data_IF_988241245120
#
_entry.id   IF_988241245120
#
_cell.length_a   1.000
_cell.length_b   1.000
_cell.length_c   1.000
_cell.angle_alpha   90.00
_cell.angle_beta   90.00
_cell.angle_gamma   90.00
#
_symmetry.space_group_name_H-M   'P 1'
#
loop_
_entity.id
_entity.type
_entity.pdbx_description
1 polymer ?
#
# COMPACT_ATOMS: atom_id res chain seq x y z
N UNK A 1 -31.18 14.91 -13.78
CA UNK A 1 -30.14 13.51 -13.76
C UNK A 1 -30.66 12.37 -13.22
N UNK A 2 -30.66 11.41 -13.93
CA UNK A 2 -31.26 10.03 -13.63
C UNK A 2 -29.74 9.28 -12.89
N UNK A 3 -29.74 9.19 -11.49
CA UNK A 3 -29.02 8.74 -10.87
C UNK A 3 -28.79 7.20 -11.11
N UNK A 4 -27.42 6.46 -11.11
CA UNK A 4 -27.66 5.54 -10.79
C UNK A 4 -27.80 4.86 -9.48
N UNK A 5 -27.83 3.14 -9.46
CA UNK A 5 -28.24 2.50 -8.51
C UNK A 5 -26.78 1.36 -8.21
N UNK A 6 -26.50 1.37 -7.50
CA UNK A 6 -25.10 0.76 -6.67
C UNK A 6 -25.81 -0.48 -6.45
N UNK A 7 -25.62 -1.96 -7.00
CA UNK A 7 -25.88 -2.46 -6.30
C UNK A 7 -24.51 -3.61 -5.67
N UNK A 8 -24.90 -4.84 -4.55
CA UNK A 8 -24.00 -5.35 -4.27
C UNK A 8 -23.64 -6.63 -5.15
N UNK A 9 -24.30 -6.86 -6.37
CA UNK A 9 -23.81 -7.65 -7.71
C UNK A 9 -23.05 -7.36 -8.45
N UNK A 10 -23.49 -5.62 -8.63
CA UNK A 10 -22.50 -4.69 -9.32
C UNK A 10 -20.61 -5.03 -9.00
N UNK A 11 -20.82 -4.51 -7.78
CA UNK A 11 -19.45 -4.74 -6.64
C UNK A 11 -18.71 -6.18 -6.75
N UNK A 12 -19.57 -7.31 -6.94
CA UNK A 12 -19.42 -8.61 -6.92
C UNK A 12 -18.59 -8.76 -8.31
N UNK A 13 -19.33 -8.27 -9.55
CA UNK A 13 -19.31 -8.39 -10.99
C UNK A 13 -17.76 -7.64 -11.44
N UNK A 14 -17.82 -6.72 -10.52
CA UNK A 14 -16.48 -6.04 -10.54
C UNK A 14 -15.13 -6.33 -10.31
N UNK A 15 -15.13 -7.16 -9.03
CA UNK A 15 -14.24 -8.23 -8.41
C UNK A 15 -13.72 -8.93 -10.03
N UNK A 16 -14.77 -9.65 -10.08
CA UNK A 16 -14.70 -10.53 -11.22
C UNK A 16 -13.58 -10.02 -12.28
N UNK A 17 -14.56 -8.78 -12.88
CA UNK A 17 -13.84 -8.15 -13.86
C UNK A 17 -12.53 -7.37 -13.43
N UNK A 18 -12.08 -7.55 -12.84
CA UNK A 18 -10.28 -7.15 -12.16
C UNK A 18 -9.78 -8.39 -12.14
N UNK A 19 -10.06 -9.50 -11.78
CA UNK A 19 -9.28 -10.53 -12.05
C UNK A 19 -9.13 -11.08 -13.35
N UNK A 20 -10.32 -11.03 -14.00
CA UNK A 20 -10.00 -11.02 -15.44
C UNK A 20 -8.69 -9.94 -16.00
N UNK A 21 -9.01 -9.21 -16.00
CA UNK A 21 -8.19 -7.81 -15.99
C UNK A 21 -6.30 -8.44 -15.83
N UNK A 22 -6.28 -9.37 -14.98
CA UNK A 22 -5.09 -9.94 -14.33
C UNK A 22 -4.18 -8.60 -13.26
N UNK A 23 -5.31 -7.80 -12.26
CA UNK A 23 -5.01 -7.31 -11.45
C UNK A 23 -4.64 -8.45 -10.31
N UNK A 24 -3.24 -8.11 -9.73
CA UNK A 24 -3.14 -7.84 -8.49
C UNK A 24 -3.78 -8.12 -7.69
N UNK A 25 -3.83 -9.53 -6.59
CA UNK A 25 -4.47 -9.56 -5.24
C UNK A 25 -4.80 -8.10 -4.61
N UNK A 26 -3.69 -7.67 -4.47
CA UNK A 26 -3.47 -6.13 -3.55
C UNK A 26 -4.16 -5.03 -3.94
N UNK A 27 -3.64 -4.85 -5.46
CA UNK A 27 -4.65 -4.07 -6.11
C UNK A 27 -6.32 -4.11 -6.26
N UNK A 28 -6.93 -5.51 -6.45
CA UNK A 28 -8.16 -6.30 -5.74
C UNK A 28 -8.84 -5.68 -4.54
N UNK A 29 -8.08 -6.04 -4.35
CA UNK A 29 -8.42 -5.61 -2.59
C UNK A 29 -8.80 -3.83 -1.80
N UNK A 30 -7.68 -3.81 -2.84
CA UNK A 30 -7.63 -2.19 -2.43
C UNK A 30 -9.09 -1.32 -3.28
N UNK A 31 -8.84 -1.56 -4.61
CA UNK A 31 -10.44 -1.03 -5.61
C UNK A 31 -11.57 -1.94 -4.57
N UNK A 32 -11.92 -2.65 -4.19
CA UNK A 32 -12.95 -3.29 -3.69
C UNK A 32 -13.35 -2.58 -2.48
N UNK A 33 -12.54 -2.19 -1.62
CA UNK A 33 -12.31 -1.47 -0.11
C UNK A 33 -12.39 0.23 -0.40
N UNK A 34 -12.26 0.50 -1.68
CA UNK A 34 -12.50 2.26 -2.00
C UNK A 34 -13.98 2.09 -2.47
N UNK A 35 -14.77 1.10 -3.18
CA UNK A 35 -15.67 0.61 -3.86
C UNK A 35 -16.71 0.55 -2.65
N UNK A 36 -16.66 -0.37 -1.47
CA UNK A 36 -17.39 -0.44 -0.35
C UNK A 36 -17.12 0.55 0.73
N UNK A 37 -16.66 1.13 0.81
CA UNK A 37 -15.72 2.74 1.53
C UNK A 37 -17.73 3.74 1.28
N UNK A 38 -17.22 3.70 -0.45
CA UNK A 38 -18.13 4.30 -1.18
C UNK A 38 -19.43 4.42 -0.92
N UNK A 39 -19.63 3.17 -0.91
CA UNK A 39 -21.37 2.29 -1.31
C UNK A 39 -21.61 2.92 0.61
N UNK A 40 -20.82 2.72 1.65
CA UNK A 40 -21.39 3.09 2.71
C UNK A 40 -22.07 4.35 2.93
N UNK A 41 -20.99 5.19 2.18
CA UNK A 41 -21.46 6.18 2.86
C UNK A 41 -22.43 7.51 1.31
N UNK A 42 -22.73 6.15 0.60
CA UNK A 42 -24.01 6.63 -0.32
C UNK A 42 -25.11 6.01 0.61
N UNK A 43 -25.38 5.27 1.92
CA UNK A 43 -26.43 4.84 2.36
C UNK A 43 -27.96 4.96 1.41
N UNK A 44 -27.91 4.27 0.60
CA UNK A 44 -29.03 3.71 -0.56
C UNK A 44 -29.08 5.09 -1.52
N UNK A 45 -28.47 6.31 -1.41
CA UNK A 45 -28.80 7.40 -2.21
C UNK A 45 -27.89 6.61 -3.69
N UNK A 46 -28.46 7.63 -4.60
CA UNK A 46 -27.92 7.07 -6.25
C UNK A 46 -26.50 7.60 -6.36
N UNK A 47 -25.92 6.96 -7.52
CA UNK A 47 -24.67 7.00 -7.81
C UNK A 47 -24.74 8.42 -8.92
N UNK A 48 -24.30 9.48 -8.48
CA UNK A 48 -24.21 10.72 -9.53
C UNK A 48 -22.87 11.67 -9.15
N UNK A 49 -22.72 12.26 -10.15
CA UNK A 49 -21.38 12.90 -9.74
C UNK A 49 -21.52 13.92 -8.67
N UNK A 50 -22.28 14.38 -8.66
CA UNK A 50 -22.58 15.62 -7.41
C UNK A 50 -22.94 14.69 -6.13
N UNK A 51 -22.51 13.00 -5.62
CA UNK A 51 -22.61 12.70 -4.84
C UNK A 51 -21.04 12.27 -4.53
N UNK A 52 -20.27 11.71 -5.76
CA UNK A 52 -19.42 11.70 -6.04
C UNK A 52 -18.00 12.90 -5.87
N UNK A 53 -18.52 13.96 -5.73
CA UNK A 53 -18.01 14.92 -5.65
C UNK A 53 -17.99 15.45 -4.02
N UNK A 54 -19.56 15.12 -3.63
CA UNK A 54 -19.70 15.25 -1.76
C UNK A 54 -18.75 14.18 -1.40
N UNK A 55 -18.67 12.56 -1.52
CA UNK A 55 -17.45 11.76 -1.50
C UNK A 55 -16.57 12.45 -0.96
N UNK A 56 -15.43 13.32 -2.56
CA UNK A 56 -14.33 13.49 -2.29
C UNK A 56 -14.06 14.38 -0.95
N UNK A 57 -15.45 15.37 -0.83
CA UNK A 57 -15.38 16.59 0.12
C UNK A 57 -15.31 15.70 1.09
N UNK A 58 -15.85 14.81 2.11
CA UNK A 58 -15.70 13.85 3.48
C UNK A 58 -14.61 13.29 3.20
N UNK A 59 -14.09 12.75 2.25
CA UNK A 59 -12.61 11.92 2.41
C UNK A 59 -11.54 13.35 2.79
N UNK A 60 -12.07 14.66 2.39
CA UNK A 60 -10.43 15.52 2.77
C UNK A 60 -10.70 16.29 4.12
N UNK A 61 -12.19 16.57 4.27
CA UNK A 61 -12.30 17.66 5.86
C UNK A 61 -12.93 16.44 6.64
N UNK A 62 -13.38 15.75 6.75
CA UNK A 62 -14.45 14.42 8.00
C UNK A 62 -12.85 12.90 8.24
N UNK A 63 -12.21 12.82 7.16
CA UNK A 63 -11.56 11.75 7.22
C UNK A 63 -10.05 12.29 6.91
N UNK A 64 -9.71 13.47 6.89
CA UNK A 64 -8.12 14.22 6.80
C UNK A 64 -7.42 13.33 6.03
N UNK A 65 -7.54 12.89 4.45
CA UNK A 65 -7.06 11.55 3.92
C UNK A 65 -6.03 12.91 2.88
N UNK A 66 -4.53 12.30 2.83
CA UNK A 66 -3.79 12.99 1.70
C UNK A 66 -4.35 12.92 0.64
N UNK A 67 -3.83 13.95 0.01
CA UNK A 67 -4.59 14.18 -1.41
C UNK A 67 -4.37 12.88 -2.93
N UNK A 68 -3.09 11.75 -2.17
CA UNK A 68 -2.35 10.96 -2.97
C UNK A 68 -3.53 9.60 -2.67
N UNK A 69 -3.90 9.59 -1.48
CA UNK A 69 -4.84 8.28 -0.66
C UNK A 69 -6.26 9.04 -1.47
N UNK A 70 -7.06 9.83 -1.46
CA UNK A 70 -8.14 10.29 -1.98
C UNK A 70 -8.01 10.26 -3.19
N UNK A 71 -7.19 10.52 -4.74
CA UNK A 71 -6.72 10.06 -6.00
C UNK A 71 -6.97 8.59 -5.82
N UNK A 72 -6.35 7.72 -5.03
CA UNK A 72 -6.11 6.40 -4.74
C UNK A 72 -7.35 5.87 -4.87
N UNK A 73 -8.22 6.77 -4.12
CA UNK A 73 -10.06 5.77 -3.74
C UNK A 73 -10.84 6.49 -5.32
N UNK A 74 -10.55 7.86 -5.54
CA UNK A 74 -11.60 8.33 -6.91
C UNK A 74 -10.34 6.89 -7.78
N UNK A 75 -9.41 6.75 -8.32
CA UNK A 75 -8.49 6.01 -9.11
C UNK A 75 -9.33 4.77 -9.07
N UNK A 76 -10.06 4.05 -8.10
CA UNK A 76 -11.08 2.58 -7.70
C UNK A 76 -12.69 3.13 -8.27
N UNK A 77 -12.57 4.07 -8.20
CA UNK A 77 -14.59 4.57 -8.40
C UNK A 77 -14.38 4.87 -10.10
N UNK A 78 -13.10 5.46 -10.80
CA UNK A 78 -13.85 6.29 -12.03
C UNK A 78 -13.50 4.71 -12.46
N UNK A 79 -12.71 3.36 -12.10
CA UNK A 79 -12.42 2.29 -12.61
C UNK A 79 -13.63 2.06 -12.53
N UNK A 80 -14.11 1.36 -11.60
CA UNK A 80 -15.79 1.06 -11.31
C UNK A 80 -16.76 1.91 -12.41
N UNK A 81 -17.03 2.98 -12.32
CA UNK A 81 -17.85 3.60 -13.44
C UNK A 81 -17.99 3.44 -14.81
N UNK A 82 -16.36 3.41 -15.30
CA UNK A 82 -16.03 3.09 -16.38
C UNK A 82 -16.40 1.73 -16.62
N UNK A 83 -16.78 0.50 -15.60
CA UNK A 83 -16.87 -0.48 -15.90
C UNK A 83 -18.36 -0.76 -16.17
N UNK A 84 -19.12 -0.17 -15.40
CA UNK A 84 -20.44 -0.12 -15.43
C UNK A 84 -20.88 1.19 -16.72
N UNK A 85 -20.31 1.09 -17.37
CA UNK A 85 -20.96 2.39 -18.33
C UNK A 85 -20.74 4.22 -17.81
N UNK A 86 -21.12 4.08 -16.78
CA UNK A 86 -21.63 5.21 -15.75
C UNK A 86 -19.88 6.63 -16.02
N UNK A 87 -19.79 6.94 -16.96
CA UNK A 87 -19.02 7.58 -17.45
C UNK A 87 -19.00 9.38 -17.11
N UNK A 88 -20.64 9.39 -16.80
CA UNK A 88 -20.96 10.91 -16.80
C UNK A 88 -20.48 11.40 -14.88
N UNK A 89 -19.99 10.32 -14.19
CA UNK A 89 -20.18 9.96 -12.86
C UNK A 89 -18.88 10.26 -12.33
N UNK A 90 -17.66 9.85 -13.46
CA UNK A 90 -16.31 10.06 -13.31
C UNK A 90 -15.76 11.97 -13.11
N UNK A 91 -14.44 11.49 -11.50
CA UNK A 91 -14.34 12.55 -11.47
C UNK A 91 -12.62 13.15 -11.39
N UNK A 92 -12.25 14.00 -11.68
CA UNK A 92 -10.93 14.70 -11.91
C UNK A 92 -10.15 14.32 -10.45
N UNK A 93 -9.12 13.72 -10.75
CA UNK A 93 -8.05 13.53 -9.75
C UNK A 93 -7.62 15.12 -8.88
N UNK A 94 -7.71 15.02 -7.71
CA UNK A 94 -6.51 16.30 -6.81
C UNK A 94 -5.49 16.62 -7.35
N UNK A 95 -4.79 17.71 -7.06
CA UNK A 95 -3.87 18.23 -7.96
C UNK A 95 -2.99 18.11 -6.86
N UNK A 96 -1.49 17.25 -6.80
CA UNK A 96 -0.77 17.20 -6.06
C UNK A 96 0.40 17.63 -6.39
N UNK A 97 0.85 19.12 -5.53
CA UNK A 97 2.32 19.26 -5.50
C UNK A 97 3.11 18.65 -5.10
N UNK A 98 4.37 18.37 -5.61
CA UNK A 98 5.34 17.57 -5.28
C UNK A 98 6.27 18.71 -4.86
N UNK A 99 6.44 18.96 -3.27
CA UNK A 99 7.37 19.17 -2.44
C UNK A 99 8.63 18.99 -3.18
N UNK A 100 9.56 20.32 -3.86
CA UNK A 100 10.82 19.74 -3.96
C UNK A 100 11.93 19.24 -2.64
N UNK A 101 11.62 19.70 -1.65
CA UNK A 101 12.04 19.50 0.00
C UNK A 101 11.54 19.01 0.50
N UNK A 102 11.65 17.18 1.35
CA UNK A 102 10.72 17.03 2.32
C UNK A 102 11.15 17.93 3.41
N UNK A 103 10.09 17.70 4.46
CA UNK A 103 9.96 17.71 5.34
C UNK A 103 11.49 16.87 6.44
N UNK A 104 12.34 17.25 7.38
CA UNK A 104 12.94 16.67 7.46
C UNK A 104 12.92 15.91 8.78
N UNK A 105 11.84 16.91 9.55
CA UNK A 105 11.33 15.92 10.81
C UNK A 105 10.24 14.45 10.58
N UNK A 106 10.38 14.20 9.43
CA UNK A 106 9.84 12.55 9.05
C UNK A 106 10.90 11.71 8.73
N UNK A 107 12.07 12.29 8.81
CA UNK A 107 13.10 10.95 8.98
C UNK A 107 13.28 10.64 9.68
N UNK A 108 13.68 9.33 10.26
CA UNK A 108 14.67 8.34 10.77
C UNK A 108 16.30 9.10 11.46
N UNK A 109 16.67 9.72 12.08
CA UNK A 109 18.12 9.69 12.14
C UNK A 109 18.49 8.52 12.79
N UNK A 110 20.23 8.24 13.05
CA UNK A 110 20.85 7.74 13.16
C UNK A 110 20.43 6.99 14.91
N UNK A 111 20.36 8.18 15.73
CA UNK A 111 20.14 7.91 17.01
C UNK A 111 18.43 7.61 17.37
N UNK A 112 17.65 7.78 16.54
CA UNK A 112 16.11 7.53 16.67
C UNK A 112 15.95 5.65 16.08
N UNK A 113 17.30 5.53 15.15
CA UNK A 113 17.64 3.93 14.66
C UNK A 113 17.79 3.11 16.09
N UNK A 114 18.61 4.00 16.23
CA UNK A 114 19.60 2.81 17.58
C UNK A 114 18.67 2.86 19.00
N UNK A 115 17.69 3.88 18.99
CA UNK A 115 16.94 3.93 19.98
C UNK A 115 15.37 2.28 19.52
N UNK A 116 14.96 2.66 18.15
CA UNK A 116 14.04 1.59 17.94
C UNK A 116 15.07 0.13 18.18
N UNK A 117 16.00 0.02 17.93
CA UNK A 117 16.85 -1.70 17.89
C UNK A 117 16.67 -1.81 19.11
N UNK A 118 17.05 -0.88 20.04
CA UNK A 118 17.72 -0.99 21.89
C UNK A 118 16.37 -1.77 22.74
N UNK A 119 14.81 -0.76 21.93
CA UNK A 119 13.43 -1.03 22.27
C UNK A 119 12.93 -2.37 22.07
N UNK A 120 12.97 -2.41 20.45
CA UNK A 120 12.84 -4.11 20.35
C UNK A 120 13.50 -4.94 20.76
N UNK A 121 14.89 -5.10 21.46
CA UNK A 121 15.50 -6.26 21.67
C UNK A 121 15.47 -6.09 23.36
N UNK A 122 15.13 -5.01 24.09
CA UNK A 122 14.44 -4.75 25.63
C UNK A 122 13.28 -5.42 26.00
N UNK A 123 12.06 -5.58 24.61
CA UNK A 123 10.69 -5.94 24.59
C UNK A 123 10.81 -7.38 24.39
N UNK A 124 12.22 -7.94 24.11
CA UNK A 124 12.40 -9.50 23.69
C UNK A 124 11.97 -9.71 22.23
N UNK A 125 12.17 -8.65 21.16
CA UNK A 125 11.32 -9.04 19.99
C UNK A 125 12.75 -8.71 18.82
N UNK A 126 13.81 -10.16 19.72
CA UNK A 126 14.93 -10.06 18.45
C UNK A 126 14.35 -10.19 17.21
N UNK A 127 13.56 -10.86 16.52
CA UNK A 127 13.08 -10.53 14.99
C UNK A 127 12.79 -9.19 14.71
N UNK A 128 12.28 -8.56 15.33
CA UNK A 128 11.76 -7.22 14.85
C UNK A 128 13.10 -6.49 14.26
N UNK A 129 13.71 -6.59 15.43
CA UNK A 129 15.42 -5.33 16.01
C UNK A 129 15.89 -6.20 14.34
N UNK A 130 16.27 -7.67 13.93
CA UNK A 130 16.83 -8.08 12.89
C UNK A 130 16.27 -7.34 10.98
N UNK A 131 14.69 -7.69 11.22
CA UNK A 131 14.65 -7.47 10.08
C UNK A 131 14.48 -5.79 10.16
N UNK A 132 14.54 -4.91 10.99
CA UNK A 132 14.81 -3.15 10.80
C UNK A 132 16.50 -2.94 10.51
N UNK A 133 17.16 -3.90 11.12
CA UNK A 133 18.55 -3.84 10.70
C UNK A 133 18.91 -4.65 8.99
N UNK A 134 17.92 -5.95 8.58
CA UNK A 134 18.07 -6.01 7.08
C UNK A 134 17.46 -4.98 6.64
N UNK A 135 16.45 -4.60 6.80
CA UNK A 135 16.01 -3.11 6.10
C UNK A 135 16.70 -2.20 6.08
N UNK A 136 17.60 -1.73 6.83
CA UNK A 136 18.75 -0.75 7.01
C UNK A 136 19.48 -0.67 5.96
N UNK A 137 20.13 -1.94 6.86
CA UNK A 137 21.28 -2.50 6.12
C UNK A 137 21.16 -2.78 3.98
N UNK A 138 20.08 -3.14 3.85
CA UNK A 138 20.13 -3.09 2.01
C UNK A 138 19.01 -2.37 1.31
N UNK A 139 18.21 -1.78 2.23
CA UNK A 139 17.23 -0.99 1.60
C UNK A 139 16.23 -1.82 0.96
N UNK A 140 16.10 -2.84 1.47
CA UNK A 140 14.77 -3.67 0.94
C UNK A 140 13.60 -3.46 1.52
N UNK A 141 12.41 -3.36 0.60
CA UNK A 141 10.97 -3.18 1.11
C UNK A 141 10.45 -4.10 2.18
N UNK A 142 9.56 -4.05 3.12
CA UNK A 142 9.25 -4.89 4.38
C UNK A 142 8.63 -6.17 3.08
N UNK A 143 7.95 -5.67 2.08
CA UNK A 143 6.97 -7.13 1.50
C UNK A 143 8.32 -8.22 1.11
N UNK A 144 9.36 -7.53 0.95
CA UNK A 144 10.82 -8.10 0.41
C UNK A 144 11.80 -8.90 1.51
N UNK A 145 11.55 -8.82 2.56
CA UNK A 145 12.01 -9.42 3.56
C UNK A 145 12.01 -11.16 4.01
N UNK A 146 11.14 -11.15 3.22
CA UNK A 146 10.73 -12.47 2.73
C UNK A 146 11.61 -13.44 1.84
N UNK A 147 12.49 -12.83 1.32
CA UNK A 147 13.77 -13.42 -0.02
C UNK A 147 14.72 -13.64 0.91
N UNK A 148 14.85 -13.09 1.98
CA UNK A 148 15.97 -12.90 3.21
C UNK A 148 15.52 -14.50 3.65
N UNK A 149 16.10 -15.57 3.10
CA UNK A 149 16.22 -17.08 3.47
C UNK A 149 17.42 -17.42 4.00
N UNK A 150 17.89 -18.35 5.00
CA UNK A 150 19.13 -19.09 5.38
C UNK A 150 19.73 -19.60 4.02
N UNK A 151 19.41 -19.71 3.13
CA UNK A 151 20.25 -20.08 1.80
C UNK A 151 21.27 -18.70 1.45
N UNK A 152 19.85 -17.75 1.29
CA UNK A 152 20.87 -16.00 0.51
C UNK A 152 21.66 -15.82 1.78
N UNK A 153 21.46 -15.95 3.10
CA UNK A 153 22.24 -15.34 3.93
C UNK A 153 23.83 -15.99 3.76
N UNK A 154 23.31 -16.81 3.27
CA UNK A 154 24.81 -18.03 4.09
C UNK A 154 25.19 -18.03 2.54
N UNK A 155 24.93 -16.72 1.21
CA UNK A 155 25.41 -16.81 -0.06
C UNK A 155 25.76 -15.55 0.44
N UNK A 156 25.59 -14.70 0.98
CA UNK A 156 25.97 -13.28 1.69
C UNK A 156 25.26 -12.37 0.32
N UNK A 157 24.02 -12.82 -0.29
CA UNK A 157 22.92 -12.35 -1.01
C UNK A 157 21.61 -12.97 -1.45
N UNK A 158 20.64 -11.76 -1.52
CA UNK A 158 19.90 -12.48 -1.74
C UNK A 158 18.86 -11.92 -3.14
N UNK A 159 18.27 -12.68 -4.20
CA UNK A 159 17.56 -12.64 -5.73
C UNK A 159 16.01 -11.90 -5.28
N UNK A 160 15.95 -10.98 -5.30
CA UNK A 160 14.41 -10.58 -5.16
C UNK A 160 13.56 -10.47 -6.43
N UNK A 161 12.51 -10.97 -6.39
CA UNK A 161 12.26 -11.38 -7.82
C UNK A 161 10.52 -10.81 -7.48
N UNK A 162 10.14 -9.53 -8.36
CA UNK A 162 8.68 -8.86 -7.33
C UNK A 162 8.48 -8.07 -8.93
N UNK A 163 7.00 -8.17 -9.42
CA UNK A 163 6.22 -7.68 -10.48
C UNK A 163 7.02 -7.33 -11.52
N UNK A 164 7.73 -8.64 -12.11
CA UNK A 164 8.74 -8.66 -13.50
C UNK A 164 9.99 -8.05 -13.74
N UNK A 165 10.49 -7.93 -12.12
CA UNK A 165 11.90 -6.99 -12.09
C UNK A 165 12.68 -7.73 -10.80
N UNK A 166 13.77 -8.26 -11.85
CA UNK A 166 14.39 -9.25 -10.84
C UNK A 166 16.08 -8.19 -10.52
N UNK A 167 16.07 -8.22 -9.07
CA UNK A 167 17.51 -7.67 -8.91
C UNK A 167 18.01 -8.25 -7.50
N UNK A 168 19.45 -8.97 -7.51
CA UNK A 168 20.25 -9.12 -6.60
C UNK A 168 20.62 -8.11 -5.19
N UNK A 169 20.39 -7.98 -4.51
CA UNK A 169 21.20 -7.48 -3.27
C UNK A 169 22.07 -8.02 -2.40
N UNK A 170 23.10 -7.22 -2.12
CA UNK A 170 24.37 -8.05 -1.30
C UNK A 170 23.77 -8.01 0.57
N UNK A 171 24.28 -9.16 0.84
CA UNK A 171 23.77 -8.77 2.52
C UNK A 171 25.26 -8.83 3.34
N UNK A 172 25.35 -7.41 4.06
CA UNK A 172 26.32 -7.29 5.03
C UNK A 172 26.75 -8.53 5.76
N UNK A 173 28.55 -8.91 5.73
CA UNK A 173 28.78 -10.07 6.44
C UNK A 173 28.10 -10.07 7.94
N UNK A 174 28.40 -8.74 8.97
CA UNK A 174 27.94 -8.91 10.43
C UNK A 174 26.35 -9.03 10.43
N UNK A 175 25.69 -8.50 9.33
CA UNK A 175 24.60 -8.89 9.18
C UNK A 175 23.85 -10.37 9.13
N UNK A 176 24.50 -10.99 8.60
CA UNK A 176 24.54 -12.39 8.25
C UNK A 176 25.01 -13.04 8.83
N UNK A 177 25.82 -12.87 10.14
CA UNK A 177 26.26 -13.70 11.36
C UNK A 177 24.70 -13.62 12.24
N UNK A 178 24.96 -12.05 12.54
CA UNK A 178 23.49 -12.04 12.87
C UNK A 178 22.50 -12.80 13.10
N UNK A 179 21.86 -13.01 11.62
CA UNK A 179 20.63 -13.48 11.05
C UNK A 179 20.97 -15.06 11.14
N UNK A 180 22.14 -15.44 10.75
CA UNK A 180 22.80 -17.20 11.22
C UNK A 180 22.33 -17.29 12.44
N UNK A 181 22.72 -16.43 13.61
CA UNK A 181 22.61 -16.88 14.93
C UNK A 181 21.20 -16.96 15.53
N UNK A 182 20.46 -15.80 14.69
CA UNK A 182 18.90 -16.41 15.53
C UNK A 182 18.25 -17.27 14.40
N UNK A 183 18.46 -18.00 13.84
CA UNK A 183 18.12 -18.95 12.74
C UNK A 183 18.47 -20.53 12.91
N UNK A 184 19.61 -20.53 14.20
CA UNK A 184 19.88 -21.97 15.22
C UNK A 184 19.07 -21.95 16.36
N UNK A 185 18.51 -21.15 16.65
CA UNK A 185 17.40 -20.90 17.91
C UNK A 185 16.34 -21.60 17.47
#
# INVERSE_FOLDING_TARGET
MNGHCLTNEQILAFSTALFQAERSQATVEKYLRSVRAFSLFLDGQPVTKDTVMAWKKYLQREENYSPSTINASLAALNYLFNFLGWTDCCTHYLKIQRRLFRETGRELDRIDYEKLIAAALGLGRERIALVMETICATGIRVGEVRYITVKAVRAGSATISLKGKIRTILLPGKLCKKLLKYARK
#
